data_IF_917411100371
#
_entry.id   IF_917411100371
#
_cell.length_a   1.000
_cell.length_b   1.000
_cell.length_c   1.000
_cell.angle_alpha   90.00
_cell.angle_beta   90.00
_cell.angle_gamma   90.00
#
_symmetry.space_group_name_H-M   'P 1'
#
loop_
_entity.id
_entity.type
_entity.pdbx_description
1 polymer ?
#
# COMPACT_ATOMS: atom_id res chain seq x y z
N UNK A 1 8.17 0.91 17.21
CA UNK A 1 8.86 1.78 16.50
C UNK A 1 8.88 0.89 14.57
N UNK A 2 8.51 1.53 14.00
CA UNK A 2 8.64 0.79 12.29
C UNK A 2 9.15 1.49 11.44
N UNK A 3 10.24 1.47 10.54
CA UNK A 3 10.98 1.61 9.45
C UNK A 3 10.74 0.47 8.53
N UNK A 4 10.66 1.45 6.95
CA UNK A 4 10.65 0.32 6.24
C UNK A 4 12.48 0.99 5.28
N UNK A 5 12.96 -0.24 4.88
CA UNK A 5 13.86 0.08 4.32
C UNK A 5 14.00 -0.56 2.52
N UNK A 6 14.25 -0.09 1.92
CA UNK A 6 14.19 -0.58 0.10
C UNK A 6 15.64 -0.30 -0.18
N UNK A 7 16.26 -1.39 -0.82
CA UNK A 7 17.08 -1.82 -1.58
C UNK A 7 17.06 -1.97 -3.55
N UNK A 8 17.70 -1.29 -4.35
CA UNK A 8 17.65 -1.91 -5.61
C UNK A 8 18.86 -1.65 -6.28
N UNK A 9 19.05 -2.67 -6.46
CA UNK A 9 20.52 -2.49 -7.37
C UNK A 9 20.18 -2.49 -9.27
N UNK A 10 20.80 -2.23 -9.80
CA UNK A 10 20.79 -1.89 -11.52
C UNK A 10 22.21 -2.73 -11.86
N UNK A 11 21.95 -3.39 -12.88
CA UNK A 11 23.22 -3.97 -13.55
C UNK A 11 23.17 -3.61 -14.82
N UNK A 12 23.77 -2.70 -15.47
CA UNK A 12 24.01 -2.31 -16.88
C UNK A 12 25.19 -3.54 -17.28
N UNK A 13 24.89 -3.82 -18.38
CA UNK A 13 25.71 -4.73 -19.14
C UNK A 13 27.14 -4.57 -19.76
N UNK A 14 27.85 -3.18 -19.16
CA UNK A 14 28.66 -2.40 -19.17
C UNK A 14 29.52 -2.26 -18.32
N UNK A 15 29.44 -2.92 -17.14
CA UNK A 15 30.52 -3.52 -15.91
C UNK A 15 29.73 -2.21 -14.57
N UNK A 16 28.96 -1.24 -14.95
CA UNK A 16 28.57 -0.61 -14.43
C UNK A 16 27.19 -0.62 -13.36
N UNK A 17 27.66 -1.53 -11.98
CA UNK A 17 26.42 -1.82 -10.87
C UNK A 17 26.43 -0.07 -10.22
N UNK A 18 25.38 -0.08 -10.08
CA UNK A 18 24.45 1.33 -9.05
C UNK A 18 23.39 0.38 -8.11
N UNK A 19 23.67 1.10 -6.96
CA UNK A 19 22.77 0.69 -6.13
C UNK A 19 22.63 1.44 -5.46
N UNK A 20 21.03 1.47 -4.66
CA UNK A 20 20.59 2.97 -4.24
C UNK A 20 19.67 2.28 -2.95
N UNK A 21 20.10 2.68 -2.03
CA UNK A 21 19.31 2.53 -0.55
C UNK A 21 18.33 3.66 -0.08
N UNK A 22 17.44 3.50 -0.14
CA UNK A 22 16.63 4.32 0.73
C UNK A 22 15.33 3.62 1.67
N UNK A 23 15.43 4.83 2.65
CA UNK A 23 14.14 4.90 4.07
C UNK A 23 12.98 5.25 3.68
N UNK A 24 11.74 4.95 3.35
CA UNK A 24 11.08 5.67 2.52
C UNK A 24 9.69 6.48 3.90
N UNK A 25 9.96 5.12 5.00
CA UNK A 25 8.98 5.69 5.86
C UNK A 25 9.69 5.36 7.47
N UNK A 26 9.78 6.13 8.38
CA UNK A 26 10.21 5.91 9.81
C UNK A 26 8.81 6.70 10.62
N UNK A 27 8.42 5.83 11.82
CA UNK A 27 7.43 6.45 13.03
C UNK A 27 7.30 5.29 13.92
N UNK A 28 6.70 5.99 14.45
CA UNK A 28 6.04 5.31 16.17
C UNK A 28 4.57 5.21 15.73
N UNK A 29 4.15 4.37 16.57
CA UNK A 29 2.50 4.06 16.32
C UNK A 29 1.64 3.78 18.17
N UNK A 30 1.13 4.24 18.45
CA UNK A 30 0.47 3.51 19.59
C UNK A 30 -1.50 3.53 19.15
N UNK A 31 -1.84 2.17 19.69
CA UNK A 31 -3.17 2.10 19.33
C UNK A 31 -3.91 2.79 20.80
N UNK A 32 -4.70 3.65 20.64
CA UNK A 32 -5.43 4.30 21.74
C UNK A 32 -7.09 3.41 21.84
N UNK A 33 -7.18 2.20 22.40
CA UNK A 33 -8.68 1.82 22.74
C UNK A 33 -9.94 2.23 22.91
N UNK A 34 -9.65 3.22 23.66
CA UNK A 34 -10.85 4.26 24.18
C UNK A 34 -11.46 5.00 23.21
N UNK A 35 -10.94 5.31 22.13
CA UNK A 35 -11.07 6.29 20.82
C UNK A 35 -11.05 5.45 19.50
N UNK A 36 -10.89 4.31 19.68
CA UNK A 36 -11.09 3.06 19.03
C UNK A 36 -10.26 3.61 17.64
N UNK A 37 -8.32 3.97 18.10
CA UNK A 37 -7.86 4.78 17.16
C UNK A 37 -6.45 4.34 17.23
N UNK A 38 -5.86 4.86 16.50
CA UNK A 38 -4.16 4.65 16.38
C UNK A 38 -3.47 6.45 16.48
N UNK A 39 -2.50 6.48 17.34
CA UNK A 39 -1.84 7.64 17.13
C UNK A 39 -0.77 7.38 16.22
N UNK A 40 0.20 7.88 15.44
CA UNK A 40 0.81 7.94 14.64
C UNK A 40 1.70 8.78 14.70
N UNK A 41 3.24 8.76 14.82
CA UNK A 41 4.14 9.90 15.06
C UNK A 41 5.33 9.68 13.97
N UNK A 42 5.57 10.29 13.18
CA UNK A 42 7.21 10.01 12.45
C UNK A 42 6.91 10.96 10.85
N UNK A 43 7.52 10.19 9.78
CA UNK A 43 7.90 10.47 8.50
C UNK A 43 6.54 9.01 7.55
N UNK A 44 5.58 9.49 7.59
CA UNK A 44 4.35 8.84 7.12
C UNK A 44 3.55 9.23 5.38
N UNK A 45 2.46 8.56 5.07
CA UNK A 45 1.61 9.13 3.87
C UNK A 45 0.51 9.34 4.91
N UNK A 46 0.10 10.35 4.12
CA UNK A 46 -1.59 10.96 4.43
C UNK A 46 -2.64 9.97 3.24
N UNK A 47 -2.72 8.80 3.41
CA UNK A 47 -3.70 8.09 2.56
C UNK A 47 -5.22 8.85 3.50
N UNK A 48 -5.50 9.34 2.51
CA UNK A 48 -7.49 9.65 2.33
C UNK A 48 -8.07 9.13 1.35
N UNK A 49 -9.71 8.87 1.28
CA UNK A 49 -10.30 9.00 0.65
C UNK A 49 -11.10 9.78 -0.30
N UNK A 50 -10.70 11.14 0.18
CA UNK A 50 -11.17 12.48 0.18
C UNK A 50 -9.45 13.73 -0.38
N UNK A 51 -9.04 12.93 -0.23
CA UNK A 51 -7.32 13.94 -0.52
C UNK A 51 -6.69 12.75 -1.19
N UNK A 52 -5.88 13.08 -2.06
CA UNK A 52 -4.57 12.94 -2.50
C UNK A 52 -3.21 12.53 -1.68
N UNK A 53 -3.01 11.15 -2.07
CA UNK A 53 -1.85 10.76 -0.58
C UNK A 53 -0.44 11.50 -1.32
N UNK A 54 -0.04 12.18 0.09
CA UNK A 54 0.65 12.89 0.42
C UNK A 54 1.61 12.48 1.82
N UNK A 55 2.90 12.83 1.21
CA UNK A 55 4.52 12.30 2.43
C UNK A 55 4.20 13.63 3.08
N UNK A 56 4.43 13.22 4.96
CA UNK A 56 4.37 14.68 5.74
C UNK A 56 5.23 13.58 6.29
N UNK A 57 5.68 14.25 7.65
CA UNK A 57 6.25 14.41 8.92
C UNK A 57 5.89 15.09 10.07
N UNK A 58 4.75 14.31 11.07
CA UNK A 58 3.69 15.01 11.90
C UNK A 58 3.67 13.68 12.83
N UNK A 59 2.04 14.28 13.02
CA UNK A 59 1.44 13.19 13.94
C UNK A 59 -0.01 13.07 13.04
N UNK A 60 -0.30 11.65 13.08
CA UNK A 60 -1.74 11.28 13.02
C UNK A 60 -2.43 10.89 14.13
N UNK A 61 -3.65 11.16 14.48
CA UNK A 61 -4.98 10.44 15.02
C UNK A 61 -5.76 10.13 13.96
N UNK A 62 -6.18 9.02 13.84
CA UNK A 62 -7.06 8.22 12.93
C UNK A 62 -7.87 6.90 13.57
N UNK A 63 -9.08 7.25 13.64
CA UNK A 63 -10.04 5.79 13.68
C UNK A 63 -9.66 4.63 13.12
N UNK A 64 -9.51 3.85 13.68
CA UNK A 64 -8.97 2.16 12.85
C UNK A 64 -9.95 1.09 13.20
N UNK A 65 -10.79 0.98 11.97
CA UNK A 65 -11.20 0.11 12.20
C UNK A 65 -10.96 -1.55 12.28
N UNK A 66 -9.76 -1.99 12.10
CA UNK A 66 -9.30 -3.14 12.55
C UNK A 66 -9.39 -3.20 13.84
N UNK A 67 -9.42 -2.48 14.69
CA UNK A 67 -9.49 -2.64 16.21
C UNK A 67 -11.18 -2.93 16.41
N UNK A 68 -12.22 -2.98 15.55
CA UNK A 68 -13.53 -3.26 15.41
C UNK A 68 -13.54 -4.94 15.48
N UNK A 69 -14.54 -5.86 16.04
CA UNK A 69 -14.74 -7.27 15.59
C UNK A 69 -15.06 -7.75 14.04
N UNK A 70 -14.25 -8.83 13.93
CA UNK A 70 -14.39 -8.96 12.23
C UNK A 70 -15.63 -9.47 11.52
N UNK A 71 -16.47 -9.32 12.40
CA UNK A 71 -18.10 -9.19 11.66
C UNK A 71 -17.93 -7.88 11.26
N UNK A 72 -17.65 -6.76 11.60
CA UNK A 72 -17.92 -5.18 11.49
C UNK A 72 -16.41 -4.88 10.61
N UNK A 73 -15.46 -5.75 10.23
CA UNK A 73 -14.48 -5.18 8.96
C UNK A 73 -14.81 -5.75 7.83
N UNK A 74 -14.38 -4.56 7.05
CA UNK A 74 -14.43 -4.44 5.70
C UNK A 74 -14.06 -5.24 4.69
N UNK A 75 -14.39 -4.94 3.34
CA UNK A 75 -14.18 -5.77 2.05
C UNK A 75 -12.54 -5.79 2.02
N UNK A 76 -12.46 -6.93 1.48
CA UNK A 76 -10.78 -7.48 1.09
C UNK A 76 -10.94 -7.63 -0.43
N UNK A 77 -10.17 -6.59 -1.21
CA UNK A 77 -10.46 -6.80 -2.86
C UNK A 77 -9.67 -8.04 -3.45
N UNK A 78 -10.28 -9.12 -4.14
CA UNK A 78 -9.57 -10.16 -4.42
C UNK A 78 -8.65 -9.89 -5.71
N UNK A 79 -7.84 -10.64 -6.26
CA UNK A 79 -7.81 -10.20 -7.32
C UNK A 79 -7.30 -11.74 -8.09
N UNK A 80 -7.84 -11.59 -9.41
CA UNK A 80 -7.91 -12.76 -9.96
C UNK A 80 -6.97 -12.60 -11.61
N UNK A 81 -6.26 -13.65 -12.33
CA UNK A 81 -6.05 -13.32 -13.09
C UNK A 81 -5.29 -14.55 -13.94
N UNK A 82 -4.69 -15.04 -14.78
CA UNK A 82 -4.16 -15.91 -15.42
C UNK A 82 -2.81 -16.26 -16.31
N UNK A 83 -1.57 -17.11 -15.78
CA UNK A 83 -0.86 -16.78 -16.01
C UNK A 83 -0.57 -18.02 -17.12
N UNK A 84 -0.06 -17.64 -18.61
CA UNK A 84 0.35 -18.72 -19.31
C UNK A 84 2.24 -19.62 -18.99
N UNK A 85 2.43 -18.98 -18.26
CA UNK A 85 3.84 -20.06 -17.97
C UNK A 85 4.02 -19.62 -15.97
N UNK A 86 5.18 -19.91 -15.91
CA UNK A 86 5.59 -19.90 -14.21
C UNK A 86 6.04 -18.13 -14.34
N UNK A 87 5.06 -17.54 -13.53
CA UNK A 87 5.26 -15.64 -13.29
C UNK A 87 5.09 -15.20 -12.24
N UNK A 88 6.18 -13.95 -12.42
CA UNK A 88 5.93 -13.17 -10.97
C UNK A 88 4.67 -11.54 -11.22
N UNK A 89 4.51 -11.99 -10.17
CA UNK A 89 3.12 -11.00 -9.69
C UNK A 89 3.28 -9.74 -8.78
N UNK A 90 3.12 -8.67 -9.52
CA UNK A 90 4.02 -7.21 -8.52
C UNK A 90 2.56 -6.73 -8.45
N UNK A 91 1.91 -6.35 -7.63
CA UNK A 91 0.73 -5.70 -7.51
C UNK A 91 1.57 -4.27 -6.72
N UNK A 92 1.33 -3.20 -7.05
CA UNK A 92 1.84 -1.81 -6.76
C UNK A 92 0.77 -0.75 -6.57
N UNK A 93 1.01 0.28 -6.09
CA UNK A 93 0.66 1.79 -6.18
C UNK A 93 1.03 3.14 -6.09
N UNK A 94 0.79 3.62 -7.07
CA UNK A 94 1.69 4.91 -7.18
C UNK A 94 3.33 4.49 -7.18
N UNK A 95 3.70 4.02 -7.77
CA UNK A 95 4.86 3.24 -7.74
C UNK A 95 5.47 2.55 -6.69
N UNK A 96 4.87 2.10 -5.44
CA UNK A 96 4.98 1.37 -4.25
C UNK A 96 4.57 -0.01 -4.58
N UNK A 97 6.07 -0.85 -4.17
CA UNK A 97 5.00 -2.28 -4.60
C UNK A 97 4.24 -2.15 -3.09
N UNK A 98 2.81 -3.36 -3.02
CA UNK A 98 2.70 -3.51 -1.93
C UNK A 98 2.49 -5.22 -1.83
N UNK A 99 2.60 -5.99 -2.78
CA UNK A 99 2.60 -7.35 -3.00
C UNK A 99 3.63 -8.05 -4.02
N UNK A 100 4.54 -9.05 -3.74
CA UNK A 100 5.01 -9.78 -5.29
C UNK A 100 5.28 -11.04 -4.57
N UNK A 101 4.49 -11.63 -5.42
CA UNK A 101 4.81 -13.61 -5.71
C UNK A 101 5.29 -13.92 -6.83
N UNK A 102 5.67 -15.39 -6.84
CA UNK A 102 5.28 -16.15 -7.65
C UNK A 102 4.20 -17.07 -7.69
N UNK A 103 3.93 -17.20 -9.26
CA UNK A 103 2.73 -18.06 -8.93
C UNK A 103 2.63 -19.20 -10.60
N UNK A 104 2.46 -20.24 -10.05
CA UNK A 104 2.37 -21.58 -11.28
C UNK A 104 1.40 -20.82 -12.63
N UNK A 105 1.90 -22.01 -13.94
CA UNK A 105 1.10 -21.48 -14.62
C UNK A 105 -0.67 -21.72 -14.42
N UNK A 106 -1.74 -21.17 -14.96
CA UNK A 106 -3.07 -21.83 -15.11
C UNK A 106 -3.38 -20.20 -14.20
N UNK A 107 -5.09 -20.10 -13.80
CA UNK A 107 -5.56 -19.29 -13.11
C UNK A 107 -4.93 -18.70 -11.65
N UNK A 108 -4.64 -18.09 -11.23
CA UNK A 108 -4.69 -17.60 -9.96
C UNK A 108 -5.28 -16.22 -9.55
N UNK A 109 -5.46 -16.79 -7.86
CA UNK A 109 -5.80 -15.78 -6.79
C UNK A 109 -5.08 -15.22 -6.10
N UNK A 110 -4.60 -14.28 -5.89
CA UNK A 110 -3.79 -13.32 -5.08
C UNK A 110 -4.52 -13.40 -3.20
N UNK A 111 -3.84 -13.55 -2.11
CA UNK A 111 -4.72 -13.93 -0.71
C UNK A 111 -4.79 -12.15 -0.56
N UNK A 112 -5.73 -12.28 0.08
CA UNK A 112 -6.24 -11.07 0.45
C UNK A 112 -4.97 -9.77 0.97
N UNK A 113 -5.03 -8.80 -0.29
CA UNK A 113 -4.27 -7.80 0.13
C UNK A 113 -5.05 -6.88 1.37
N UNK A 114 -4.06 -6.22 2.00
CA UNK A 114 -4.20 -5.28 3.15
C UNK A 114 -5.51 -4.40 3.30
N UNK A 115 -6.36 -5.04 3.94
CA UNK A 115 -7.80 -3.92 3.66
C UNK A 115 -7.65 -2.50 4.03
N UNK A 116 -6.44 -2.05 3.74
CA UNK A 116 -6.00 -0.49 4.33
C UNK A 116 -5.59 -0.05 2.75
N UNK A 117 -5.81 -1.09 1.80
CA UNK A 117 -5.72 -0.20 0.10
C UNK A 117 -6.68 0.36 -0.52
N UNK A 118 -6.71 1.32 -0.59
CA UNK A 118 -7.77 2.12 -1.52
C UNK A 118 -7.13 2.77 -2.51
N UNK A 119 -8.22 2.82 -3.96
CA UNK A 119 -7.94 3.22 -4.95
C UNK A 119 -7.18 2.52 -6.47
N UNK A 120 -6.84 3.17 -7.37
CA UNK A 120 -6.17 2.37 -8.05
C UNK A 120 -5.08 1.21 -8.11
N UNK A 121 -5.22 0.06 -8.12
CA UNK A 121 -3.60 -0.93 -8.04
C UNK A 121 -3.50 -1.14 -9.31
N UNK A 122 -1.94 -1.07 -9.70
CA UNK A 122 -1.32 -1.55 -11.11
C UNK A 122 -0.89 -3.30 -10.44
N UNK A 123 -1.31 -3.65 -11.37
CA UNK A 123 -0.60 -5.17 -11.13
C UNK A 123 -0.51 -5.39 -12.81
N UNK A 124 1.13 -6.10 -12.17
CA UNK A 124 1.86 -6.31 -13.25
C UNK A 124 2.72 -7.91 -13.06
N UNK A 125 1.98 -8.53 -14.47
CA UNK A 125 2.84 -10.16 -14.20
C UNK A 125 3.50 -10.27 -15.18
N UNK A 126 5.28 -10.71 -15.27
CA UNK A 126 6.13 -11.00 -15.85
C UNK A 126 6.57 -12.69 -15.70
N UNK A 127 5.92 -13.10 -17.10
CA UNK A 127 6.18 -14.77 -17.79
C UNK A 127 7.70 -14.71 -17.92
N UNK A 128 7.67 -16.22 -17.44
CA UNK A 128 9.03 -16.75 -17.85
C UNK A 128 9.65 -16.65 -18.96
N UNK A 129 8.94 -16.31 -20.19
CA UNK A 129 9.21 -15.79 -21.28
C UNK A 129 10.10 -14.61 -21.73
N UNK A 130 9.74 -13.55 -20.23
CA UNK A 130 10.14 -11.92 -20.25
C UNK A 130 9.18 -11.40 -20.84
N UNK A 131 7.99 -11.41 -21.17
CA UNK A 131 6.40 -10.79 -21.26
C UNK A 131 6.03 -10.19 -20.64
N UNK A 132 5.49 -9.16 -19.93
CA UNK A 132 5.20 -8.19 -19.05
C UNK A 132 3.81 -7.77 -19.28
N UNK A 133 2.59 -8.35 -18.58
CA UNK A 133 1.13 -7.93 -18.38
C UNK A 133 1.19 -7.16 -17.71
N UNK A 134 0.51 -5.90 -17.61
CA UNK A 134 -0.10 -5.28 -16.82
C UNK A 134 -1.51 -4.70 -17.44
N UNK A 135 -2.15 -4.62 -15.85
CA UNK A 135 -3.40 -3.84 -15.80
C UNK A 135 -4.04 -3.40 -14.44
N UNK A 136 -4.68 -2.32 -14.91
CA UNK A 136 -5.26 -1.57 -13.39
C UNK A 136 -6.46 -2.09 -12.72
N UNK A 137 -6.63 -2.82 -11.62
CA UNK A 137 -7.72 -3.26 -10.72
C UNK A 137 -8.15 -1.92 -10.26
N UNK A 138 -9.08 -1.41 -10.40
CA UNK A 138 -9.54 -0.22 -9.23
C UNK A 138 -10.30 -0.81 -8.52
N UNK A 139 -9.61 -1.04 -7.37
CA UNK A 139 -10.47 -1.38 -5.74
C UNK A 139 -11.45 -0.12 -5.29
N UNK A 140 -12.57 -0.56 -5.60
CA UNK A 140 -13.72 0.33 -5.01
C UNK A 140 -13.40 0.42 -4.02
N UNK A 141 -13.14 1.65 -3.37
CA UNK A 141 -13.64 2.30 -2.00
C UNK A 141 -15.11 2.16 -1.98
N UNK A 142 -15.57 1.51 -1.10
CA UNK A 142 -16.60 1.41 -0.53
C UNK A 142 -16.84 2.91 -0.12
N UNK A 143 -17.71 3.93 -0.63
CA UNK A 143 -17.83 5.18 0.05
C UNK A 143 -17.91 5.27 1.16
N UNK A 144 -18.11 6.40 2.05
CA UNK A 144 -17.64 7.16 3.16
C UNK A 144 -18.52 6.32 4.28
N UNK A 145 -19.85 5.46 3.77
CA UNK A 145 -20.27 5.23 4.50
C UNK A 145 -19.93 4.44 5.71
N UNK A 146 -19.76 5.01 7.11
CA UNK A 146 -19.21 4.25 8.61
C UNK A 146 -21.21 3.80 8.61
N UNK A 147 -21.09 2.52 9.24
CA UNK A 147 -21.97 1.71 9.41
C UNK A 147 -23.10 2.90 10.36
N UNK A 148 -24.51 2.96 10.51
CA UNK A 148 -25.30 3.61 11.41
C UNK A 148 -24.36 3.46 12.86
N UNK A 149 -24.41 4.87 13.38
CA UNK A 149 -23.71 4.90 14.94
C UNK A 149 -22.48 4.97 14.92
N UNK A 150 -21.27 5.03 13.67
CA UNK A 150 -20.02 5.35 13.74
C UNK A 150 -19.58 6.30 13.18
N UNK A 151 -18.47 7.33 13.39
CA UNK A 151 -17.80 8.17 13.36
C UNK A 151 -16.34 7.77 12.63
N UNK A 152 -15.96 8.31 11.42
CA UNK A 152 -14.61 7.64 11.01
C UNK A 152 -13.90 8.75 10.90
N UNK A 153 -12.86 9.43 11.90
CA UNK A 153 -12.22 10.59 11.72
C UNK A 153 -10.23 10.31 11.38
N UNK A 154 -9.86 11.42 10.87
CA UNK A 154 -8.67 11.49 10.54
C UNK A 154 -8.07 12.93 10.67
N UNK A 155 -7.54 13.02 11.48
CA UNK A 155 -6.54 14.13 12.39
C UNK A 155 -5.40 14.17 12.04
N UNK A 156 -4.44 14.87 10.90
CA UNK A 156 -2.69 14.86 10.94
C UNK A 156 -2.56 16.45 10.85
N UNK A 157 -1.56 16.63 11.39
CA UNK A 157 -0.29 17.56 12.01
C UNK A 157 0.62 17.73 11.49
N UNK A 158 1.27 18.49 10.89
CA UNK A 158 2.97 18.21 10.17
C UNK A 158 2.99 18.91 9.49
N UNK A 159 4.44 18.87 8.49
CA UNK A 159 4.56 19.37 7.39
C UNK A 159 4.52 18.38 6.17
N UNK A 160 4.41 18.63 5.50
CA UNK A 160 4.60 18.05 3.82
C UNK A 160 6.18 17.67 3.55
N UNK A 161 6.29 16.71 3.37
CA UNK A 161 7.82 16.60 2.40
C UNK A 161 7.49 16.09 1.39
N UNK A 162 7.53 17.50 0.01
CA UNK A 162 7.45 17.42 -1.03
C UNK A 162 8.89 16.63 -1.36
N UNK A 163 8.75 15.55 -2.51
CA UNK A 163 10.19 14.98 -2.99
C UNK A 163 10.16 15.79 -4.73
N UNK A 164 11.11 16.77 -4.00
CA UNK A 164 12.00 17.25 -5.68
C UNK A 164 12.71 18.52 -5.17
N UNK A 165 13.82 18.90 -5.30
CA UNK A 165 14.59 19.66 -5.36
C UNK A 165 13.88 20.76 -6.74
N UNK A 166 13.75 21.91 -6.47
CA UNK A 166 13.48 23.00 -7.14
C UNK A 166 14.72 23.49 -8.16
#
# INVERSE_FOLDING_TARGET
>A
MRSDYQYSRFDSGQGASQSDFYLPQTYLFRALPALRSKLTLGQTYLSSAIFDSFRFAGLTLASDERMLPPSLQGYAPKISGIANSNAQVTVSQNGRILYQTRVSPGPFELPDLSQNISGNLDVSVRESDGSVRTWQVNTASVPFMARQGQVRYKVAAGRPLYGGDA
#
